data_IF_757378306805
#
_entry.id   IF_757378306805
#
_cell.length_a   1.000
_cell.length_b   1.000
_cell.length_c   1.000
_cell.angle_alpha   90.00
_cell.angle_beta   90.00
_cell.angle_gamma   90.00
#
_symmetry.space_group_name_H-M   'P 1'
#
loop_
_entity.id
_entity.type
_entity.pdbx_description
1 polymer ?
#
# COMPACT_ATOMS: atom_id res chain seq x y z
N UNK A 1 16.97 3.27 -0.16
CA UNK A 1 17.11 2.02 0.80
C UNK A 1 16.90 0.82 -0.77
N UNK A 2 17.73 -0.20 -0.74
CA UNK A 2 17.43 -1.31 -1.82
C UNK A 2 17.01 -2.35 -1.08
N UNK A 3 15.49 -3.26 -1.49
CA UNK A 3 15.06 -4.42 -1.05
C UNK A 3 15.76 -5.25 -1.09
N UNK A 4 15.95 -5.98 -0.34
CA UNK A 4 16.71 -7.60 -0.34
C UNK A 4 15.73 -8.28 -0.64
N UNK A 5 14.91 -8.49 -0.12
CA UNK A 5 13.60 -9.36 -0.11
C UNK A 5 12.27 -8.92 -0.34
N UNK A 6 11.95 -10.36 -0.24
CA UNK A 6 10.35 -9.76 -0.45
C UNK A 6 9.18 -9.69 0.88
N UNK A 7 10.41 -10.20 1.79
CA UNK A 7 9.55 -10.16 3.36
C UNK A 7 10.43 -8.46 3.63
N UNK A 8 11.64 -8.26 3.14
CA UNK A 8 11.94 -7.00 3.67
C UNK A 8 10.34 -5.99 3.15
N UNK A 9 9.88 -6.15 2.20
CA UNK A 9 8.75 -5.21 1.13
C UNK A 9 7.44 -5.39 2.15
N UNK A 10 7.43 -6.88 2.51
CA UNK A 10 6.52 -7.12 3.63
C UNK A 10 6.32 -6.56 4.60
N UNK A 11 6.98 -6.53 5.77
CA UNK A 11 7.38 -5.81 6.36
C UNK A 11 7.45 -3.90 6.71
N UNK A 12 7.76 -3.48 5.39
CA UNK A 12 7.60 -1.91 5.05
C UNK A 12 6.21 -1.94 4.90
N UNK A 13 5.41 -3.01 4.05
CA UNK A 13 4.21 -2.53 3.70
C UNK A 13 2.95 -2.33 5.49
N UNK A 14 3.50 -3.23 6.36
CA UNK A 14 2.86 -3.50 7.51
C UNK A 14 3.30 -2.71 8.30
N UNK A 15 4.40 -2.09 8.48
CA UNK A 15 4.53 -0.51 9.39
C UNK A 15 3.82 0.36 8.45
N UNK A 16 3.20 0.65 7.28
CA UNK A 16 2.54 1.51 7.25
C UNK A 16 1.02 1.13 7.66
N UNK A 17 0.94 -0.11 8.88
CA UNK A 17 -0.40 -0.23 8.90
C UNK A 17 -1.06 0.49 10.17
N UNK A 18 -1.57 1.78 10.27
CA UNK A 18 -1.86 2.10 11.81
C UNK A 18 -1.03 3.66 11.76
N UNK A 19 0.08 3.93 10.53
CA UNK A 19 0.33 5.34 10.23
C UNK A 19 -0.49 6.20 10.47
N UNK A 20 -0.61 7.13 11.09
CA UNK A 20 -1.78 8.34 10.66
C UNK A 20 -0.98 9.18 10.39
N UNK A 21 -0.88 9.66 9.55
CA UNK A 21 -0.61 11.10 8.46
C UNK A 21 -0.96 11.71 9.32
N UNK A 22 -0.93 13.11 9.82
CA UNK A 22 -1.42 14.15 10.33
C UNK A 22 -2.34 14.88 9.61
N UNK A 23 -3.93 14.29 10.54
CA UNK A 23 -4.50 14.49 9.79
C UNK A 23 -5.37 16.33 9.25
N UNK A 24 -5.01 16.81 8.03
CA UNK A 24 -5.66 17.96 7.44
C UNK A 24 -6.32 18.28 7.58
N UNK A 25 -7.18 19.53 7.92
CA UNK A 25 -8.62 19.85 8.18
C UNK A 25 -9.87 19.79 7.13
N UNK A 26 -10.10 18.70 7.80
CA UNK A 26 -11.22 17.43 7.39
C UNK A 26 -10.80 16.19 6.68
N UNK A 27 -9.77 15.70 6.96
CA UNK A 27 -9.06 13.93 6.61
C UNK A 27 -9.33 13.33 7.88
N UNK A 28 -10.40 12.31 7.77
CA UNK A 28 -10.26 11.05 8.99
C UNK A 28 -8.78 10.40 9.04
N UNK A 29 -8.63 10.01 9.85
CA UNK A 29 -7.32 9.21 9.76
C UNK A 29 -7.12 8.15 8.54
N UNK A 30 -5.88 8.36 7.86
CA UNK A 30 -5.87 7.49 6.69
C UNK A 30 -5.06 6.79 7.06
N UNK A 31 -5.41 5.21 7.21
CA UNK A 31 -4.91 4.52 7.02
C UNK A 31 -4.15 3.53 5.58
N UNK A 32 -3.07 4.10 5.34
CA UNK A 32 -2.17 4.05 4.23
C UNK A 32 -2.17 2.09 3.59
N UNK A 33 -2.31 1.71 4.82
CA UNK A 33 -1.86 0.58 4.47
C UNK A 33 -3.08 -0.62 3.89
N UNK A 34 -4.67 0.04 4.71
CA UNK A 34 -5.44 -0.55 4.19
C UNK A 34 -6.15 0.35 2.72
N UNK A 35 -5.63 1.92 2.75
CA UNK A 35 -5.28 1.65 1.31
C UNK A 35 -5.03 1.14 0.35
N UNK A 36 -3.87 0.83 0.29
CA UNK A 36 -3.24 -0.17 -0.88
C UNK A 36 -3.63 -1.75 -1.06
N UNK A 37 -4.79 -1.88 0.10
CA UNK A 37 -4.82 -3.15 0.08
C UNK A 37 -6.38 -2.97 -0.79
N UNK A 38 -7.10 -2.04 -0.29
CA UNK A 38 -8.62 -1.62 -1.34
C UNK A 38 -7.65 -1.32 -2.33
N UNK A 39 -6.76 -0.88 -2.82
CA UNK A 39 -6.04 -0.19 -4.23
C UNK A 39 -5.91 -2.11 -5.18
N UNK A 40 -5.06 -2.71 -4.44
CA UNK A 40 -4.62 -4.15 -5.31
C UNK A 40 -6.29 -4.99 -5.32
N UNK A 41 -6.91 -5.32 -4.56
CA UNK A 41 -8.46 -5.44 -4.47
C UNK A 41 -8.73 -5.18 -5.55
N UNK A 42 -9.34 -3.82 -5.79
CA UNK A 42 -10.25 -3.17 -7.16
C UNK A 42 -8.86 -3.72 -8.63
N UNK A 43 -7.87 -3.46 -8.44
CA UNK A 43 -6.84 -3.80 -9.91
C UNK A 43 -6.77 -5.54 -9.88
N UNK A 44 -6.74 -6.28 -8.86
CA UNK A 44 -7.35 -7.40 -9.35
C UNK A 44 -8.55 -8.56 -9.77
N UNK A 45 -9.57 -6.94 -9.72
CA UNK A 45 -10.57 -7.23 -10.40
C UNK A 45 -10.89 -6.70 -11.41
N UNK A 46 -10.27 -6.02 -11.69
CA UNK A 46 -10.55 -4.54 -12.96
C UNK A 46 -9.67 -5.26 -13.97
N UNK A 47 -8.29 -5.35 -13.57
CA UNK A 47 -7.00 -5.86 -14.52
C UNK A 47 -6.76 -7.22 -14.28
N UNK A 48 -7.63 -8.79 -14.18
CA UNK A 48 -6.98 -9.82 -13.39
C UNK A 48 -5.31 -10.11 -14.33
N UNK A 49 -4.96 -10.07 -15.19
CA UNK A 49 -4.20 -10.56 -15.87
C UNK A 49 -2.57 -9.86 -15.30
N UNK A 50 -2.99 -8.57 -15.26
CA UNK A 50 -2.48 -7.47 -14.82
C UNK A 50 -1.47 -7.35 -13.35
N UNK A 51 -0.80 -8.18 -13.48
CA UNK A 51 -0.46 -8.72 -12.27
C UNK A 51 0.85 -7.39 -11.50
N UNK A 52 1.35 -7.11 -12.54
CA UNK A 52 2.98 -5.98 -11.75
C UNK A 52 1.94 -4.68 -12.04
N UNK A 53 0.97 -4.26 -12.40
CA UNK A 53 -0.13 -3.25 -11.55
C UNK A 53 -0.84 -3.62 -10.05
N UNK A 54 -1.56 -4.46 -10.00
CA UNK A 54 -1.61 -5.14 -8.29
C UNK A 54 -0.79 -5.23 -7.77
N UNK A 55 0.70 -5.66 -7.79
CA UNK A 55 1.64 -5.53 -6.41
C UNK A 55 1.92 -3.91 -6.81
N UNK A 56 1.86 -3.06 -7.70
CA UNK A 56 2.58 -1.47 -7.87
C UNK A 56 1.63 -0.96 -7.29
N UNK A 57 0.03 -0.98 -6.88
CA UNK A 57 -1.15 -0.64 -6.06
C UNK A 57 -0.99 -1.18 -4.51
N UNK A 58 -0.42 -2.18 -4.22
CA UNK A 58 -0.21 -2.75 -3.04
C UNK A 58 0.98 -1.98 -2.41
N UNK A 59 1.96 -1.79 -3.19
CA UNK A 59 3.21 -1.02 -2.33
C UNK A 59 3.68 0.18 -2.85
N UNK A 60 2.40 0.91 -3.55
CA UNK A 60 2.16 2.87 -3.67
C UNK A 60 2.24 3.16 -2.28
N UNK A 61 1.98 3.00 -0.69
CA UNK A 61 2.88 3.50 0.58
C UNK A 61 3.91 3.13 0.78
N UNK A 62 4.71 2.56 0.28
CA UNK A 62 6.29 2.90 0.52
C UNK A 62 7.28 2.86 0.18
N UNK A 63 8.20 3.81 1.00
CA UNK A 63 8.87 5.05 0.81
C UNK A 63 8.22 6.26 0.94
N UNK A 64 7.19 6.54 1.19
CA UNK A 64 6.43 7.95 1.23
C UNK A 64 7.47 8.49 2.57
#
# INVERSE_FOLDING_TARGET
>A
MELRSVEELMDLLYACRGERPAAGPGGGPRDPHGHALRTAALLRRRRPADKELQVAGLVSPVGR
#
